data_IF_102228361961
#
_entry.id   IF_102228361961
#
_cell.length_a   1.000
_cell.length_b   1.000
_cell.length_c   1.000
_cell.angle_alpha   90.00
_cell.angle_beta   90.00
_cell.angle_gamma   90.00
#
_symmetry.space_group_name_H-M   'P 1'
#
loop_
_entity.id
_entity.type
_entity.pdbx_description
1 polymer ?
#
# COMPACT_ATOMS: atom_id res chain seq x y z
N UNK A 1 -67.73 27.78 43.48
CA UNK A 1 -67.06 26.84 43.01
C UNK A 1 -65.81 26.40 43.68
N UNK A 2 -65.29 25.64 44.64
CA UNK A 2 -64.56 25.23 45.26
C UNK A 2 -63.49 24.10 44.91
N UNK A 3 -62.24 24.85 44.54
CA UNK A 3 -61.20 24.09 43.74
C UNK A 3 -60.68 23.52 45.01
N UNK A 4 -60.70 21.75 45.10
CA UNK A 4 -60.03 21.16 46.01
C UNK A 4 -58.85 20.66 45.98
N UNK A 5 -58.01 20.71 46.98
CA UNK A 5 -56.39 20.48 46.95
C UNK A 5 -56.37 19.50 46.19
N UNK A 6 -57.00 18.24 46.00
CA UNK A 6 -56.80 17.53 44.74
C UNK A 6 -56.57 17.64 43.22
N UNK A 7 -57.05 18.92 43.01
CA UNK A 7 -57.19 18.93 41.45
C UNK A 7 -55.86 20.23 41.46
N UNK A 8 -55.54 20.85 42.26
CA UNK A 8 -54.22 21.18 42.29
C UNK A 8 -53.06 20.44 42.12
N UNK A 9 -53.22 19.33 43.25
CA UNK A 9 -52.37 18.41 43.11
C UNK A 9 -52.11 17.66 41.11
N UNK A 10 -53.55 17.34 41.00
CA UNK A 10 -53.29 16.36 39.95
C UNK A 10 -52.38 17.55 38.66
N UNK A 11 -53.21 18.72 38.41
CA UNK A 11 -52.75 20.06 37.79
C UNK A 11 -51.25 20.15 37.28
N UNK A 12 -50.47 19.78 38.71
CA UNK A 12 -49.62 20.24 39.22
C UNK A 12 -48.49 18.78 38.26
N UNK A 13 -49.39 17.92 38.88
CA UNK A 13 -48.24 16.72 38.36
C UNK A 13 -48.52 16.75 36.39
N UNK A 14 -49.29 17.14 36.20
CA UNK A 14 -49.81 16.95 34.20
C UNK A 14 -48.78 17.74 33.81
N UNK A 15 -48.52 19.33 34.52
CA UNK A 15 -47.29 20.17 34.02
C UNK A 15 -46.26 19.54 34.30
N UNK A 16 -45.60 18.83 35.35
CA UNK A 16 -44.56 18.09 35.44
C UNK A 16 -44.37 17.87 34.60
N UNK A 17 -45.56 16.33 34.34
CA UNK A 17 -44.90 15.18 32.88
C UNK A 17 -44.82 16.31 32.10
N UNK A 18 -46.00 16.86 31.25
CA UNK A 18 -45.83 17.78 30.22
C UNK A 18 -44.52 18.38 29.80
N UNK A 19 -44.01 18.68 31.11
CA UNK A 19 -42.69 19.49 30.86
C UNK A 19 -41.39 18.54 30.87
N UNK A 20 -41.24 17.28 31.01
CA UNK A 20 -40.50 16.37 31.33
C UNK A 20 -40.87 15.56 29.82
N UNK A 21 -41.58 15.55 29.25
CA UNK A 21 -41.76 14.86 27.99
C UNK A 21 -40.95 15.81 26.75
N UNK A 22 -41.26 16.97 26.59
CA UNK A 22 -40.92 18.39 26.39
C UNK A 22 -39.51 18.21 26.05
N UNK A 23 -38.83 17.96 27.87
CA UNK A 23 -37.05 18.33 27.79
C UNK A 23 -36.39 16.61 26.87
N UNK A 24 -37.62 15.78 26.71
CA UNK A 24 -36.91 14.50 26.13
C UNK A 24 -36.34 14.20 24.30
N UNK A 25 -37.44 15.81 23.80
CA UNK A 25 -37.67 15.76 22.45
C UNK A 25 -36.45 16.45 22.18
N UNK A 26 -35.64 17.15 23.14
CA UNK A 26 -34.42 18.16 22.53
C UNK A 26 -33.66 17.26 22.23
N UNK A 27 -33.19 15.71 22.27
CA UNK A 27 -31.64 15.24 22.24
C UNK A 27 -31.78 15.07 20.55
N UNK A 28 -31.47 16.23 20.56
CA UNK A 28 -30.41 16.31 18.79
C UNK A 28 -29.11 15.55 18.92
N UNK A 29 -29.07 14.57 18.31
CA UNK A 29 -27.99 13.71 18.29
C UNK A 29 -27.87 14.49 17.15
N UNK A 30 -26.45 14.85 17.63
CA UNK A 30 -25.46 15.19 16.23
C UNK A 30 -24.52 14.06 16.28
N UNK A 31 -24.79 13.45 14.89
CA UNK A 31 -24.03 12.63 14.74
C UNK A 31 -22.49 12.96 14.38
N UNK A 32 -21.16 12.50 15.11
CA UNK A 32 -20.02 13.10 15.33
C UNK A 32 -19.38 12.77 13.77
N UNK A 33 -19.68 11.37 12.87
CA UNK A 33 -19.10 11.78 11.77
C UNK A 33 -19.62 12.13 10.55
N UNK A 34 -20.26 13.50 10.58
CA UNK A 34 -20.63 14.21 9.96
C UNK A 34 -19.35 15.98 9.83
N UNK A 35 -18.87 15.78 10.94
CA UNK A 35 -18.29 17.05 10.99
C UNK A 35 -16.47 16.24 10.67
N UNK A 36 -16.19 15.78 9.82
CA UNK A 36 -15.18 15.12 9.49
C UNK A 36 -15.39 15.90 7.70
N UNK A 37 -15.20 17.21 7.55
CA UNK A 37 -14.91 17.77 6.40
C UNK A 37 -14.20 16.98 5.13
N UNK A 38 -14.25 16.04 4.39
CA UNK A 38 -13.81 15.76 3.09
C UNK A 38 -12.12 16.66 3.19
N UNK A 39 -12.12 18.02 3.31
CA UNK A 39 -11.20 19.00 2.82
C UNK A 39 -10.15 19.04 4.07
N UNK A 40 -10.60 18.40 5.29
CA UNK A 40 -9.63 18.31 6.30
C UNK A 40 -8.96 17.10 6.05
N UNK A 41 -9.51 16.00 5.49
CA UNK A 41 -8.84 14.68 5.46
C UNK A 41 -7.64 14.59 3.88
N UNK A 42 -7.82 15.61 2.67
CA UNK A 42 -7.08 15.72 2.06
C UNK A 42 -6.17 16.76 2.58
N UNK A 43 -6.02 17.30 3.02
CA UNK A 43 -5.38 18.71 3.36
C UNK A 43 -4.56 17.76 4.64
N UNK A 44 -5.26 16.73 5.29
CA UNK A 44 -4.50 16.13 6.36
C UNK A 44 -3.17 15.03 5.57
N UNK A 45 -3.92 14.54 4.16
CA UNK A 45 -3.33 13.24 3.02
C UNK A 45 -2.19 14.61 2.62
N UNK A 46 -2.08 15.62 2.13
CA UNK A 46 -1.42 16.44 1.64
C UNK A 46 -0.08 16.70 2.77
N UNK A 47 -0.32 17.04 4.19
CA UNK A 47 0.60 17.79 5.03
C UNK A 47 1.51 16.37 5.53
N UNK A 48 0.47 14.71 5.39
CA UNK A 48 1.15 13.90 5.73
C UNK A 48 2.28 13.21 4.15
N UNK A 49 1.91 13.41 3.07
CA UNK A 49 2.77 13.48 2.04
C UNK A 49 3.83 15.07 1.43
N UNK A 50 3.22 15.84 2.48
CA UNK A 50 4.76 16.92 2.37
C UNK A 50 5.97 17.11 3.49
N UNK A 51 5.88 16.10 4.74
CA UNK A 51 6.46 16.40 6.11
C UNK A 51 6.84 14.99 5.69
N UNK A 52 6.81 14.16 4.69
CA UNK A 52 7.88 12.43 4.89
C UNK A 52 8.63 12.85 3.18
N UNK A 53 9.74 13.00 3.44
CA UNK A 53 10.67 13.10 2.27
C UNK A 53 11.12 11.52 2.20
N UNK A 54 9.80 11.10 1.11
CA UNK A 54 9.82 9.59 0.60
C UNK A 54 11.22 9.73 0.10
N UNK A 55 12.06 7.95 -0.80
CA UNK A 55 12.55 8.07 -1.54
C UNK A 55 11.62 7.53 -2.54
N UNK A 56 11.99 7.55 -3.78
CA UNK A 56 10.92 7.26 -5.12
C UNK A 56 12.11 6.27 -5.74
N UNK A 57 11.48 5.44 -6.27
CA UNK A 57 12.29 4.54 -7.51
C UNK A 57 11.64 4.54 -8.90
N UNK A 58 12.91 4.84 -9.48
CA UNK A 58 12.25 4.79 -11.18
C UNK A 58 13.15 3.51 -11.77
N UNK A 59 12.27 2.67 -12.41
CA UNK A 59 13.19 1.41 -13.41
C UNK A 59 13.51 1.93 -14.90
N UNK A 60 14.00 1.65 -15.62
CA UNK A 60 14.22 1.90 -16.78
C UNK A 60 13.43 0.81 -17.73
N UNK A 61 13.26 -0.37 -16.87
CA UNK A 61 12.27 -1.41 -17.38
C UNK A 61 11.65 -2.36 -16.28
N UNK A 62 10.98 -2.99 -16.22
CA UNK A 62 9.90 -3.89 -14.78
C UNK A 62 10.03 -4.84 -15.33
N UNK A 63 9.99 -5.04 -16.81
CA UNK A 63 9.73 -6.42 -17.34
C UNK A 63 10.80 -6.76 -18.49
N UNK A 64 11.47 -7.88 -18.10
CA UNK A 64 12.85 -8.83 -19.35
C UNK A 64 12.14 -10.39 -19.72
N UNK A 65 12.15 -9.80 -21.23
CA UNK A 65 11.68 -11.45 -21.74
C UNK A 65 12.81 -11.80 -22.36
N UNK A 66 13.43 -13.25 -21.98
CA UNK A 66 14.26 -13.94 -22.53
C UNK A 66 14.20 -14.04 -24.24
N UNK A 67 12.60 -14.48 -23.83
CA UNK A 67 12.40 -15.54 -25.57
C UNK A 67 12.12 -17.03 -25.35
N UNK A 68 13.29 -17.40 -26.24
CA UNK A 68 12.97 -19.14 -26.53
C UNK A 68 14.51 -19.49 -25.46
N UNK A 69 14.34 -20.12 -24.72
CA UNK A 69 16.03 -20.36 -24.15
C UNK A 69 15.51 -22.34 -23.67
N UNK A 70 17.05 -22.85 -23.66
CA UNK A 70 16.84 -24.60 -23.35
C UNK A 70 16.56 -25.16 -22.12
N UNK A 71 15.86 -26.09 -21.76
CA UNK A 71 16.14 -26.73 -20.25
C UNK A 71 17.06 -26.86 -19.92
N UNK A 72 17.63 -26.51 -18.69
CA UNK A 72 18.60 -26.16 -17.71
C UNK A 72 19.67 -24.99 -18.24
N UNK A 73 19.20 -23.91 -19.30
CA UNK A 73 19.83 -22.97 -19.21
C UNK A 73 20.10 -21.88 -17.90
N UNK A 74 20.75 -21.21 -17.68
CA UNK A 74 20.91 -20.33 -16.57
C UNK A 74 21.26 -18.91 -17.47
N UNK A 75 20.23 -18.39 -17.26
CA UNK A 75 20.01 -17.00 -17.68
C UNK A 75 20.02 -15.71 -16.69
N UNK A 76 20.20 -14.27 -17.02
CA UNK A 76 20.50 -13.31 -16.41
C UNK A 76 20.09 -12.03 -16.85
N UNK A 77 20.02 -11.54 -16.16
CA UNK A 77 19.42 -9.95 -16.63
C UNK A 77 19.45 -8.93 -15.88
N UNK A 78 19.63 -7.80 -15.93
CA UNK A 78 19.80 -6.90 -15.15
C UNK A 78 18.17 -5.94 -14.83
N UNK A 79 18.35 -5.01 -14.24
CA UNK A 79 17.35 -4.01 -14.17
C UNK A 79 18.03 -2.63 -13.58
N UNK A 80 17.98 -1.77 -13.91
CA UNK A 80 18.22 -0.68 -13.71
C UNK A 80 17.38 0.68 -13.03
N UNK A 81 17.89 1.24 -11.78
CA UNK A 81 17.11 1.96 -11.29
C UNK A 81 17.38 3.84 -10.60
N UNK A 82 16.85 4.43 -10.71
CA UNK A 82 17.56 5.76 -10.44
C UNK A 82 16.13 5.97 -9.04
N UNK A 83 17.08 6.37 -7.67
CA UNK A 83 16.38 7.25 -6.89
C UNK A 83 15.71 8.61 -7.60
N UNK A 84 14.56 8.78 -7.85
CA UNK A 84 13.83 10.13 -8.09
C UNK A 84 13.24 10.65 -7.31
N UNK A 85 13.67 10.68 -5.55
CA UNK A 85 13.16 10.73 -4.40
C UNK A 85 13.95 12.11 -3.85
N UNK A 86 13.83 12.74 -2.89
CA UNK A 86 14.08 13.53 -2.04
C UNK A 86 15.42 13.12 -1.08
N UNK A 87 14.81 11.48 -0.53
CA UNK A 87 15.80 10.92 0.77
C UNK A 87 16.50 10.28 -0.03
N UNK A 88 17.11 9.02 0.82
CA UNK A 88 17.85 8.33 0.77
C UNK A 88 17.31 6.42 0.91
N UNK A 89 16.83 6.12 -0.85
CA UNK A 89 16.70 4.72 -1.02
C UNK A 89 17.36 3.35 -0.65
N UNK A 90 16.66 2.76 0.27
CA UNK A 90 16.82 1.92 0.80
C UNK A 90 16.45 0.31 0.02
N UNK A 91 16.85 -0.63 -0.61
CA UNK A 91 16.18 -1.86 -0.47
C UNK A 91 16.70 -2.80 0.43
N UNK A 92 15.57 -3.20 1.09
CA UNK A 92 16.05 -3.64 2.55
C UNK A 92 15.29 -5.55 1.96
N UNK A 93 14.85 -5.74 0.97
CA UNK A 93 14.70 -7.05 0.63
C UNK A 93 14.51 -6.95 -0.84
N UNK A 94 14.94 -8.82 -1.50
CA UNK A 94 15.21 -9.04 -2.86
C UNK A 94 14.57 -10.26 -2.68
N UNK A 95 13.34 -10.74 -3.52
CA UNK A 95 13.18 -12.45 -3.59
C UNK A 95 12.07 -12.34 -4.90
N UNK A 96 12.58 -13.94 -5.10
CA UNK A 96 12.14 -14.42 -6.50
C UNK A 96 10.88 -15.17 -5.61
N UNK A 97 9.94 -15.35 -7.11
CA UNK A 97 8.73 -16.16 -6.51
C UNK A 97 9.10 -17.69 -6.38
N UNK A 98 10.33 -18.13 -6.82
CA UNK A 98 10.75 -19.12 -6.63
C UNK A 98 11.93 -19.61 -6.48
N UNK A 99 12.84 -20.79 -5.71
CA UNK A 99 14.10 -20.58 -5.74
C UNK A 99 15.14 -20.61 -6.66
N UNK A 100 14.37 -20.76 -8.19
CA UNK A 100 14.74 -20.79 -8.79
C UNK A 100 15.09 -19.59 -9.73
N UNK A 101 14.30 -18.26 -9.12
CA UNK A 101 14.88 -16.90 -9.54
C UNK A 101 15.88 -16.38 -8.59
N UNK A 102 17.07 -15.61 -7.86
CA UNK A 102 17.65 -15.49 -7.38
C UNK A 102 18.12 -13.80 -7.72
N UNK A 103 17.19 -12.85 -6.83
CA UNK A 103 17.99 -11.67 -7.26
C UNK A 103 19.33 -11.24 -6.29
N UNK A 104 20.07 -10.38 -7.32
CA UNK A 104 21.33 -9.97 -6.33
C UNK A 104 20.96 -8.24 -6.61
N UNK A 105 21.41 -7.66 -5.50
CA UNK A 105 20.94 -6.15 -5.20
C UNK A 105 21.95 -5.18 -4.13
N UNK A 106 21.30 -3.86 -4.11
CA UNK A 106 22.95 -3.32 -3.43
C UNK A 106 21.93 -3.27 -1.97
N UNK A 107 22.60 -4.35 -1.39
CA UNK A 107 22.19 -4.85 0.34
C UNK A 107 22.99 -3.91 0.75
N UNK A 108 21.91 -3.02 1.82
CA UNK A 108 22.53 -2.27 3.01
C UNK A 108 23.07 -1.04 2.48
N UNK A 109 22.81 -0.72 1.13
CA UNK A 109 23.61 0.69 0.46
C UNK A 109 22.35 1.39 0.13
N UNK A 110 22.66 2.86 0.84
CA UNK A 110 21.59 3.86 0.84
C UNK A 110 22.45 4.40 -0.75
N UNK A 111 21.75 4.37 -1.29
CA UNK A 111 21.04 5.08 -2.90
C UNK A 111 20.45 6.71 -2.89
N UNK A 112 21.86 7.42 -2.97
CA UNK A 112 21.34 8.89 -2.45
C UNK A 112 20.23 9.56 -3.50
N UNK A 113 19.81 10.25 -3.92
CA UNK A 113 18.52 11.74 -4.68
C UNK A 113 19.53 11.38 -5.79
N UNK A 114 19.18 10.93 -6.90
CA UNK A 114 19.82 11.33 -8.56
C UNK A 114 20.91 10.04 -8.80
N UNK A 115 21.17 9.05 -7.70
CA UNK A 115 21.88 8.06 -7.77
C UNK A 115 21.16 6.92 -8.57
N UNK A 116 21.87 6.03 -9.25
CA UNK A 116 21.35 5.18 -10.16
C UNK A 116 21.83 3.81 -9.59
N UNK A 117 21.34 2.50 -9.43
CA UNK A 117 21.95 1.02 -9.38
C UNK A 117 21.19 -0.01 -9.91
N UNK A 118 21.20 -0.66 -9.59
CA UNK A 118 20.62 -2.25 -10.62
C UNK A 118 20.21 -3.44 -9.81
N UNK A 119 19.23 -4.12 -9.77
CA UNK A 119 18.80 -5.43 -9.27
C UNK A 119 19.13 -6.23 -10.56
N UNK A 120 20.26 -7.27 -10.38
CA UNK A 120 20.45 -8.25 -11.14
C UNK A 120 19.68 -9.59 -10.98
N UNK A 121 19.06 -10.13 -11.93
CA UNK A 121 18.38 -11.69 -11.85
C UNK A 121 18.93 -12.54 -12.57
N UNK A 122 18.90 -13.64 -11.77
CA UNK A 122 18.91 -14.85 -12.33
C UNK A 122 17.99 -15.75 -12.56
N UNK A 123 17.82 -16.43 -13.35
CA UNK A 123 17.05 -17.76 -13.56
C UNK A 123 17.46 -19.06 -14.15
N UNK A 124 17.29 -19.95 -13.38
CA UNK A 124 17.44 -21.32 -13.37
C UNK A 124 16.62 -22.21 -14.29
N UNK A 125 16.29 -22.66 -15.60
CA UNK A 125 15.30 -23.04 -16.10
C UNK A 125 15.09 -24.78 -15.84
N UNK A 126 15.98 -24.89 -15.20
CA UNK A 126 16.08 -26.73 -15.31
C UNK A 126 14.58 -27.24 -14.50
N UNK A 127 13.98 -27.97 -15.44
CA UNK A 127 13.29 -28.90 -15.17
C UNK A 127 12.04 -27.78 -15.31
N UNK A 128 11.92 -27.14 -15.88
CA UNK A 128 10.76 -25.65 -16.19
C UNK A 128 10.45 -25.88 -18.04
N UNK A 129 9.80 -26.62 -18.57
CA UNK A 129 9.02 -26.45 -19.46
C UNK A 129 8.24 -25.67 -19.73
N UNK A 130 8.27 -24.99 -20.92
CA UNK A 130 6.55 -24.20 -21.56
C UNK A 130 7.12 -22.93 -21.03
N UNK A 131 6.16 -22.01 -21.40
CA UNK A 131 6.10 -20.45 -20.71
C UNK A 131 6.18 -20.44 -19.24
N UNK A 132 7.23 -19.68 -19.14
CA UNK A 132 7.70 -19.13 -17.91
C UNK A 132 8.02 -17.59 -17.50
N UNK A 133 6.74 -17.44 -16.19
CA UNK A 133 6.60 -16.15 -15.98
C UNK A 133 7.00 -15.80 -14.25
N UNK A 134 7.88 -15.22 -13.90
CA UNK A 134 8.13 -15.30 -12.75
C UNK A 134 8.43 -13.93 -12.19
N UNK A 135 8.45 -13.78 -10.69
CA UNK A 135 8.15 -12.31 -10.25
C UNK A 135 9.26 -12.21 -9.18
N UNK A 136 9.87 -10.99 -9.51
CA UNK A 136 10.99 -10.80 -8.47
C UNK A 136 10.49 -9.47 -7.27
N UNK A 137 10.10 -9.47 -6.22
CA UNK A 137 9.64 -8.83 -5.03
C UNK A 137 10.48 -8.27 -4.68
N UNK A 138 10.80 -6.50 -4.87
CA UNK A 138 11.68 -5.68 -3.98
C UNK A 138 10.80 -5.24 -2.45
N UNK A 139 11.47 -5.33 -1.41
CA UNK A 139 10.80 -4.51 -0.32
C UNK A 139 11.75 -2.98 -0.10
N UNK A 140 11.14 -2.02 0.02
CA UNK A 140 12.20 -0.55 0.14
C UNK A 140 11.18 0.24 0.98
N UNK A 141 12.32 1.50 0.93
CA UNK A 141 11.59 2.20 2.07
C UNK A 141 11.00 3.50 1.46
N UNK A 142 10.28 3.24 0.20
CA UNK A 142 9.52 4.09 -0.43
C UNK A 142 8.10 3.87 0.29
N UNK A 143 7.67 5.00 0.08
CA UNK A 143 6.08 5.31 0.38
C UNK A 143 4.83 3.81 0.02
N UNK A 144 5.36 3.35 -1.04
CA UNK A 144 4.67 2.04 -1.47
C UNK A 144 5.25 0.42 -0.97
N UNK A 145 6.50 0.89 -0.29
CA UNK A 145 7.21 -0.22 0.41
C UNK A 145 7.53 -1.24 -0.80
N UNK A 146 7.27 -1.62 -1.55
CA UNK A 146 6.76 -3.01 -2.48
C UNK A 146 7.20 -2.23 -4.16
N UNK A 147 8.29 -3.17 -4.80
CA UNK A 147 7.71 -2.75 -6.28
C UNK A 147 8.22 -4.11 -6.88
N UNK A 148 7.95 -4.75 -8.11
CA UNK A 148 7.80 -5.84 -8.58
C UNK A 148 8.34 -6.03 -9.74
N UNK A 149 9.11 -6.74 -10.31
CA UNK A 149 9.58 -6.87 -11.57
C UNK A 149 9.29 -8.08 -12.02
N UNK A 150 9.29 -8.63 -13.47
CA UNK A 150 9.01 -9.80 -14.13
C UNK A 150 9.77 -10.09 -14.81
N UNK A 151 10.54 -11.68 -15.08
CA UNK A 151 10.79 -12.11 -15.98
C UNK A 151 9.88 -13.43 -17.27
N UNK A 152 10.19 -12.71 -18.09
CA UNK A 152 9.47 -14.19 -18.81
C UNK A 152 10.30 -15.03 -19.77
N UNK A 153 9.79 -16.01 -20.06
CA UNK A 153 11.09 -17.01 -21.00
C UNK A 153 9.97 -18.16 -21.60
N UNK A 154 9.81 -18.88 -23.15
CA UNK A 154 9.70 -19.79 -22.93
C UNK A 154 10.90 -20.73 -22.94
N UNK A 155 10.36 -21.93 -22.46
CA UNK A 155 11.50 -22.78 -21.97
C UNK A 155 11.47 -24.21 -22.78
N UNK A 156 12.49 -24.21 -23.86
CA UNK A 156 12.06 -25.23 -24.84
C UNK A 156 12.90 -26.72 -24.15
N UNK A 157 12.37 -28.27 -24.39
CA UNK A 157 13.26 -29.17 -24.20
C UNK A 157 14.08 -29.93 -24.29
N UNK A 158 15.12 -29.68 -23.82
CA UNK A 158 16.41 -30.00 -24.23
C UNK A 158 16.56 -31.71 -25.16
N UNK A 159 16.80 -31.11 -26.45
CA UNK A 159 16.79 -32.40 -27.69
C UNK A 159 17.97 -32.89 -27.00
N UNK A 160 17.63 -34.65 -26.73
CA UNK A 160 18.67 -35.51 -26.90
C UNK A 160 19.56 -36.24 -28.18
#
# INVERSE_FOLDING_TARGET
>A
MKITKTDIRLSIYTFLIAFMVLFLLTSCGSDPSKKIKKENIETAKERINSDFDYPSIDFDKTNHDFGEIIDGDLVETTFTFTNSGNSDLKILNASGSCGCTVPEYPRDTPIKPGESSFIKVKFDSSNKPGMQRKTVTLVTNTSKGKELLYIIAIVLPKNN
#
